data_IF_027295747008
#
_entry.id   IF_027295747008
#
_cell.length_a   1.000
_cell.length_b   1.000
_cell.length_c   1.000
_cell.angle_alpha   90.00
_cell.angle_beta   90.00
_cell.angle_gamma   90.00
#
_symmetry.space_group_name_H-M   'P 1'
#
loop_
_entity.id
_entity.type
_entity.pdbx_description
1 polymer ?
#
# COMPACT_ATOMS: atom_id res chain seq x y z
N UNK A 1 4.91 -23.87 -9.11
CA UNK A 1 3.61 -23.27 -8.26
C UNK A 1 2.80 -22.15 -9.20
N UNK A 2 1.92 -22.53 -9.43
CA UNK A 2 1.24 -21.45 -10.25
C UNK A 2 0.91 -19.71 -9.48
N UNK A 3 2.40 -19.26 -9.52
CA UNK A 3 1.88 -17.77 -9.50
C UNK A 3 1.14 -16.80 -9.42
N UNK A 4 -0.17 -17.20 -10.23
CA UNK A 4 -1.39 -16.35 -11.12
C UNK A 4 -0.44 -15.30 -11.47
N UNK A 5 -1.10 -14.25 -11.84
CA UNK A 5 -0.88 -12.64 -12.67
C UNK A 5 -1.09 -11.76 -11.73
N UNK A 6 -0.37 -11.27 -11.81
CA UNK A 6 -0.14 -10.03 -10.84
C UNK A 6 -0.65 -8.83 -11.78
N UNK A 7 -2.09 -8.78 -11.30
CA UNK A 7 -2.97 -7.17 -11.74
C UNK A 7 -2.14 -5.90 -11.44
N UNK A 8 -1.42 -5.47 -10.35
CA UNK A 8 -0.76 -4.40 -9.91
C UNK A 8 0.82 -4.84 -9.28
N UNK A 9 1.57 -4.14 -10.35
CA UNK A 9 2.83 -4.61 -10.16
C UNK A 9 3.80 -3.67 -9.27
N UNK A 10 5.04 -3.72 -8.79
CA UNK A 10 5.97 -2.71 -7.70
C UNK A 10 6.05 -1.69 -9.14
N UNK A 11 6.63 -0.83 -8.34
CA UNK A 11 6.99 0.27 -9.36
C UNK A 11 8.28 1.11 -9.23
N UNK A 12 9.50 0.66 -9.88
CA UNK A 12 10.65 1.55 -9.66
C UNK A 12 10.77 2.90 -9.31
N UNK A 13 11.44 3.45 -8.35
CA UNK A 13 11.11 4.77 -7.97
C UNK A 13 9.99 5.40 -7.39
N UNK A 14 9.26 4.51 -7.05
CA UNK A 14 7.77 4.77 -6.60
C UNK A 14 7.27 4.28 -5.14
N UNK A 15 6.52 4.86 -4.28
CA UNK A 15 6.42 4.73 -2.80
C UNK A 15 5.82 3.02 -2.93
N UNK A 16 5.59 2.62 -3.51
CA UNK A 16 4.88 0.69 -4.07
C UNK A 16 6.33 0.36 -4.71
N UNK A 17 7.40 0.70 -4.37
CA UNK A 17 8.32 0.29 -5.22
C UNK A 17 8.90 -1.73 -4.59
N UNK A 18 8.95 -2.16 -3.78
CA UNK A 18 9.08 -3.01 -2.84
C UNK A 18 7.84 -3.90 -2.84
N UNK A 19 6.90 -3.37 -2.18
CA UNK A 19 5.46 -4.28 -2.11
C UNK A 19 4.51 -3.23 -2.63
N UNK A 20 3.44 -4.03 -3.13
CA UNK A 20 2.02 -3.63 -3.46
C UNK A 20 1.28 -5.24 -2.60
N UNK A 21 0.39 -4.98 -1.23
CA UNK A 21 -0.57 -6.24 -1.16
C UNK A 21 -2.29 -5.30 -0.51
N UNK A 22 -2.72 -6.04 -0.84
CA UNK A 22 -3.97 -5.94 -0.49
C UNK A 22 -4.43 -5.24 0.94
N UNK A 23 -5.15 -4.45 0.97
CA UNK A 23 -5.66 -3.94 2.12
C UNK A 23 -7.24 -4.26 2.79
N UNK A 24 -7.96 -2.99 3.02
CA UNK A 24 -9.32 -3.20 3.34
C UNK A 24 -9.90 -4.29 2.33
N UNK A 25 -11.53 -4.55 2.32
CA UNK A 25 -11.87 -5.24 1.28
C UNK A 25 -12.32 -4.31 0.03
N UNK A 26 -12.26 -4.51 -0.93
CA UNK A 26 -12.71 -3.28 -1.77
C UNK A 26 -14.28 -2.75 -1.76
N UNK A 27 -13.77 -1.41 -1.90
CA UNK A 27 -15.29 -0.56 -1.69
C UNK A 27 -16.04 -0.51 -3.50
N UNK A 28 -17.42 -0.72 -3.64
CA UNK A 28 -17.59 -0.26 -4.76
C UNK A 28 -18.61 0.90 -4.74
N UNK A 29 -18.50 1.63 -5.65
CA UNK A 29 -18.45 2.83 -5.96
C UNK A 29 -19.95 2.94 -6.18
N UNK A 30 -20.25 4.31 -6.67
CA UNK A 30 -21.94 4.63 -7.21
C UNK A 30 -21.58 4.78 -8.61
N UNK A 31 -20.34 4.88 -9.27
CA UNK A 31 -20.19 4.46 -10.58
C UNK A 31 -20.28 3.53 -11.16
N UNK A 32 -20.30 2.18 -10.15
CA UNK A 32 -20.27 0.54 -10.69
C UNK A 32 -18.72 -0.21 -10.26
N UNK A 33 -17.81 1.12 -10.53
CA UNK A 33 -16.17 0.52 -10.11
C UNK A 33 -15.76 0.78 -8.71
N UNK A 34 -14.36 -0.46 -8.91
CA UNK A 34 -14.20 -0.95 -7.01
C UNK A 34 -13.18 0.28 -7.16
N UNK A 35 -13.20 0.81 -5.66
CA UNK A 35 -12.27 1.19 -4.90
C UNK A 35 -11.24 -0.02 -4.61
N UNK A 36 -9.92 -0.28 -4.48
CA UNK A 36 -9.38 -1.11 -4.02
C UNK A 36 -8.09 -0.46 -3.31
N UNK A 37 -7.85 -0.33 -2.06
CA UNK A 37 -7.09 0.05 -0.94
C UNK A 37 -5.94 -1.03 -1.19
N UNK A 38 -4.92 -0.57 -0.66
CA UNK A 38 -3.62 -1.54 -0.77
C UNK A 38 -2.07 -0.66 -0.30
N UNK A 39 -1.74 -1.47 0.72
CA UNK A 39 -0.09 -1.26 1.60
C UNK A 39 0.38 -1.79 0.43
N UNK A 40 1.61 -1.01 0.84
CA UNK A 40 2.98 -0.70 -0.08
C UNK A 40 4.32 -0.33 0.89
N UNK A 41 5.31 -0.98 0.07
CA UNK A 41 6.42 -0.91 0.52
C UNK A 41 7.43 0.15 -0.22
N UNK A 42 7.99 1.30 0.11
CA UNK A 42 9.26 2.12 -0.80
C UNK A 42 10.49 1.69 -0.19
N UNK A 43 11.13 1.30 -0.68
CA UNK A 43 12.64 0.56 -0.28
C UNK A 43 13.49 2.05 -0.76
N UNK A 44 14.70 1.89 0.59
CA UNK A 44 15.41 2.87 0.75
C UNK A 44 15.10 3.96 1.73
N UNK A 45 13.89 4.09 2.05
CA UNK A 45 13.85 4.86 3.50
C UNK A 45 14.80 4.94 4.60
N UNK A 46 15.08 5.87 5.23
CA UNK A 46 15.76 5.82 6.27
C UNK A 46 15.22 5.27 7.30
N UNK A 47 15.87 4.46 8.57
CA UNK A 47 16.05 3.83 9.51
C UNK A 47 16.93 3.55 10.71
N UNK A 48 16.07 4.21 11.84
CA UNK A 48 17.18 3.67 12.72
C UNK A 48 16.88 2.55 13.29
N UNK A 49 16.27 1.47 12.98
CA UNK A 49 16.36 0.11 12.97
C UNK A 49 17.57 -0.68 12.04
N UNK A 50 18.42 -1.26 12.39
CA UNK A 50 19.73 -2.11 11.69
C UNK A 50 18.92 -3.09 10.36
N UNK A 51 18.98 -2.78 9.15
CA UNK A 51 18.69 -3.73 8.11
C UNK A 51 17.34 -3.29 7.66
N UNK A 52 16.75 -2.41 8.47
CA UNK A 52 15.42 -1.99 7.92
C UNK A 52 15.49 -0.46 6.93
N UNK A 53 15.38 -0.68 5.85
CA UNK A 53 15.02 0.59 4.80
C UNK A 53 14.03 0.27 3.81
N UNK A 54 12.86 0.12 4.94
CA UNK A 54 11.17 0.34 4.15
C UNK A 54 10.40 1.48 5.07
N UNK A 55 9.63 2.10 4.12
CA UNK A 55 8.69 2.54 4.72
C UNK A 55 7.51 2.39 3.97
N UNK A 56 6.33 1.70 4.93
CA UNK A 56 5.13 1.25 4.66
C UNK A 56 3.97 2.63 4.07
N UNK A 57 3.26 2.74 3.58
CA UNK A 57 2.49 3.77 2.61
C UNK A 57 1.24 2.99 2.12
N UNK A 58 0.21 3.80 2.16
CA UNK A 58 -1.43 3.52 1.70
C UNK A 58 -1.26 4.20 0.43
N UNK A 59 -1.74 3.48 -0.72
CA UNK A 59 -2.33 3.84 -2.25
C UNK A 59 -3.44 2.88 -2.34
N UNK A 60 -4.38 3.68 -3.28
CA UNK A 60 -5.25 3.13 -4.20
C UNK A 60 -5.19 3.09 -5.65
N UNK A 61 -6.29 1.76 -5.87
CA UNK A 61 -6.52 1.65 -7.37
C UNK A 61 -8.04 1.61 -7.52
N UNK A 62 -8.74 2.36 -8.81
CA UNK A 62 -10.03 1.69 -9.04
C UNK A 62 -10.00 0.65 -10.43
N UNK A 63 -10.39 -0.25 -10.09
CA UNK A 63 -10.73 -0.94 -10.47
C UNK A 63 -12.18 -1.16 -11.74
N UNK A 64 -12.06 -1.58 -12.65
CA UNK A 64 -13.73 -1.42 -13.91
C UNK A 64 -14.49 -1.80 -13.18
N UNK A 65 -15.69 -1.74 -13.09
CA UNK A 65 -16.96 -2.34 -12.38
C UNK A 65 -17.09 -3.76 -13.55
N UNK A 66 -17.12 -3.44 -14.87
CA UNK A 66 -17.54 -4.34 -15.78
C UNK A 66 -16.03 -5.98 -15.78
N UNK A 67 -15.27 -5.45 -15.60
CA UNK A 67 -13.68 -6.40 -15.12
C UNK A 67 -12.92 -6.00 -14.23
N UNK A 68 -13.08 -6.32 -13.09
CA UNK A 68 -11.79 -6.08 -12.05
C UNK A 68 -10.86 -6.50 -12.22
N UNK A 69 -10.47 -6.86 -13.58
CA UNK A 69 -8.68 -6.79 -13.82
C UNK A 69 -8.19 -5.91 -14.63
N UNK A 70 -8.53 -5.08 -14.46
CA UNK A 70 -8.91 -4.07 -15.79
C UNK A 70 -8.71 -2.94 -14.55
N UNK A 71 -7.09 -2.22 -14.43
CA UNK A 71 -7.10 -0.99 -13.57
C UNK A 71 -7.44 0.04 -14.29
N UNK A 72 -7.93 0.83 -13.83
CA UNK A 72 -8.72 2.26 -14.53
C UNK A 72 -7.84 3.39 -14.08
N UNK A 73 -7.75 3.10 -12.84
CA UNK A 73 -6.36 4.76 -12.01
C UNK A 73 -5.77 4.21 -10.87
N UNK A 74 -4.78 4.52 -10.62
CA UNK A 74 -3.82 4.24 -9.42
C UNK A 74 -2.97 5.22 -9.22
N UNK A 75 -3.18 5.29 -7.61
CA UNK A 75 -2.64 6.72 -6.75
C UNK A 75 -0.92 7.13 -7.63
N UNK A 76 -0.60 8.32 -7.38
CA UNK A 76 1.11 8.54 -8.16
C UNK A 76 1.77 8.58 -6.76
N UNK A 77 1.09 9.23 -5.67
CA UNK A 77 1.36 8.76 -4.32
C UNK A 77 0.79 8.56 -3.27
N UNK A 78 1.37 8.26 -2.41
CA UNK A 78 0.90 7.59 -0.68
C UNK A 78 -0.67 8.53 -0.35
N UNK A 79 -1.91 8.06 -0.11
CA UNK A 79 -2.64 8.72 0.41
C UNK A 79 -2.33 8.74 2.06
N UNK A 80 -1.64 8.13 2.80
CA UNK A 80 -1.51 7.72 3.51
C UNK A 80 -0.07 7.12 3.62
N UNK A 81 0.97 7.45 4.72
CA UNK A 81 2.31 7.37 5.10
C UNK A 81 2.08 7.77 6.39
N UNK A 82 3.50 6.97 7.34
CA UNK A 82 3.64 7.37 8.60
C UNK A 82 3.60 9.29 9.25
N UNK A 83 3.15 9.23 10.02
CA UNK A 83 3.56 10.80 10.60
C UNK A 83 3.87 11.05 12.33
N UNK A 84 2.74 9.90 12.98
CA UNK A 84 2.94 9.81 14.31
C UNK A 84 3.77 9.04 14.73
N UNK A 85 4.30 9.26 15.85
CA UNK A 85 5.69 8.93 16.91
C UNK A 85 5.53 7.15 16.56
N UNK A 86 4.19 6.66 17.28
CA UNK A 86 4.05 5.41 17.05
C UNK A 86 4.10 4.64 15.52
N UNK A 87 4.16 5.34 14.32
CA UNK A 87 3.98 5.06 12.96
C UNK A 87 5.47 4.86 12.61
N UNK A 88 6.33 6.31 12.79
CA UNK A 88 7.71 6.38 12.75
C UNK A 88 8.17 5.58 13.53
N UNK A 89 7.92 5.23 14.65
CA UNK A 89 9.10 4.10 15.31
C UNK A 89 10.23 4.54 15.67
N UNK A 90 10.74 5.80 16.13
CA UNK A 90 12.10 6.25 16.58
C UNK A 90 13.04 5.48 17.09
N UNK A 91 12.17 4.80 17.63
CA UNK A 91 13.54 3.62 18.88
C UNK A 91 13.60 2.21 18.21
N UNK A 92 14.51 1.69 19.04
CA UNK A 92 14.75 -0.15 18.10
C UNK A 92 14.02 -1.15 18.62
N UNK A 93 13.13 -0.20 19.54
CA UNK A 93 12.44 -1.47 19.97
C UNK A 93 11.12 -1.85 19.43
N UNK A 94 10.68 -1.23 18.32
CA UNK A 94 9.46 -1.30 17.87
C UNK A 94 9.66 -2.69 16.71
N UNK A 95 8.95 -3.54 16.34
CA UNK A 95 9.29 -4.73 15.49
C UNK A 95 8.93 -3.80 14.26
N UNK A 96 8.02 -3.20 13.46
CA UNK A 96 8.12 -2.27 12.55
C UNK A 96 8.02 -0.88 12.25
N UNK A 97 9.34 -0.25 12.31
CA UNK A 97 9.42 1.41 11.97
C UNK A 97 8.97 1.71 10.62
N UNK A 98 8.78 2.68 10.72
CA UNK A 98 8.02 3.91 9.39
C UNK A 98 6.92 2.65 8.64
N UNK A 99 5.58 2.34 9.41
CA UNK A 99 4.61 1.54 9.01
C UNK A 99 3.16 2.59 9.10
N UNK A 100 2.15 2.89 8.22
CA UNK A 100 0.97 2.27 8.08
C UNK A 100 0.36 1.69 7.62
N UNK A 101 -0.39 0.70 7.85
CA UNK A 101 -1.33 -0.49 7.39
C UNK A 101 -2.43 -0.85 7.82
N UNK A 102 -3.14 -0.49 6.52
CA UNK A 102 -4.82 -0.51 6.60
C UNK A 102 -5.72 -1.57 6.23
N UNK A 103 -6.48 -2.40 7.19
CA UNK A 103 -6.65 -3.72 7.02
C UNK A 103 -8.07 -3.39 7.83
N UNK A 104 -8.40 -2.25 8.25
CA UNK A 104 -10.14 -1.99 8.01
C UNK A 104 -10.47 -0.96 7.64
N UNK A 105 -11.68 -1.58 7.37
CA UNK A 105 -12.80 -0.30 6.88
C UNK A 105 -14.20 -0.60 7.26
N UNK A 106 -14.87 0.14 7.72
CA UNK A 106 -16.40 0.03 8.46
C UNK A 106 -17.28 1.50 7.40
N UNK A 107 -18.41 0.83 7.13
CA UNK A 107 -19.10 2.09 6.05
C UNK A 107 -20.17 2.54 7.10
#
# INVERSE_FOLDING_TARGET
MDTGDYLIKIRNNSFDSELVESGATPLKLNTGDYLFIYNSARKGYPSVKPNWQLQYNIGYAILAGTDPTQVLQRSDQPIMSPKLDWEIGNSTDYLTPNVVFLEGKIL
#
